data_IF_307906964018
#
_entry.id   IF_307906964018
#
_cell.length_a   1.000
_cell.length_b   1.000
_cell.length_c   1.000
_cell.angle_alpha   90.00
_cell.angle_beta   90.00
_cell.angle_gamma   90.00
#
_symmetry.space_group_name_H-M   'P 1'
#
loop_
_entity.id
_entity.type
_entity.pdbx_description
1 polymer ?
#
# COMPACT_ATOMS: atom_id res chain seq x y z
N UNK A 1 4.83 20.55 -21.96
CA UNK A 1 4.03 19.11 -20.79
C UNK A 1 5.36 18.38 -20.14
N UNK A 2 5.35 18.53 -18.61
CA UNK A 2 6.63 17.96 -18.32
C UNK A 2 6.05 16.07 -18.04
N UNK A 3 7.08 15.77 -18.06
CA UNK A 3 7.09 14.30 -18.17
C UNK A 3 8.11 13.67 -16.99
N UNK A 4 7.15 12.79 -16.08
CA UNK A 4 7.55 11.86 -14.88
C UNK A 4 7.61 10.38 -14.87
N UNK A 5 8.81 9.60 -14.84
CA UNK A 5 8.77 8.24 -14.54
C UNK A 5 9.07 7.96 -13.66
N UNK A 6 8.18 7.08 -12.94
CA UNK A 6 8.19 6.58 -11.51
C UNK A 6 8.63 4.71 -11.98
N UNK A 7 9.92 3.75 -11.64
CA UNK A 7 10.19 3.07 -11.70
C UNK A 7 10.66 2.47 -10.37
N UNK A 8 10.28 1.18 -10.31
CA UNK A 8 11.12 0.46 -9.00
C UNK A 8 9.93 -0.58 -8.36
N UNK A 9 10.30 -0.78 -7.19
CA UNK A 9 9.43 -1.68 -6.76
C UNK A 9 9.09 -1.71 -5.26
N UNK A 10 7.51 -2.16 -4.90
CA UNK A 10 7.57 -2.86 -3.32
C UNK A 10 7.82 -4.10 -3.26
N UNK A 11 8.73 -3.35 -2.42
CA UNK A 11 9.91 -4.58 -1.90
C UNK A 11 9.13 -5.34 -0.60
N UNK A 12 8.65 -5.78 0.36
CA UNK A 12 8.00 -6.00 0.91
C UNK A 12 6.98 -5.55 2.84
N UNK A 13 7.21 -6.19 3.37
CA UNK A 13 6.82 -5.47 4.65
C UNK A 13 7.21 -6.08 5.72
N UNK A 14 6.93 -5.67 6.83
CA UNK A 14 7.80 -6.56 8.46
C UNK A 14 6.85 -5.74 9.46
N UNK A 15 6.95 -6.74 10.70
CA UNK A 15 6.48 -6.23 11.96
C UNK A 15 5.03 -6.27 12.08
N UNK A 16 4.29 -7.26 11.19
CA UNK A 16 2.89 -8.20 11.62
C UNK A 16 3.11 -9.19 12.60
N UNK A 17 2.11 -9.68 12.97
CA UNK A 17 1.75 -10.61 13.93
C UNK A 17 1.48 -12.30 13.34
N UNK A 18 1.36 -12.24 11.97
CA UNK A 18 1.12 -13.23 11.14
C UNK A 18 1.78 -12.98 9.91
N UNK A 19 2.12 -14.02 9.27
CA UNK A 19 2.82 -14.38 7.88
C UNK A 19 1.89 -14.39 6.81
N UNK A 20 2.00 -14.91 5.50
CA UNK A 20 0.63 -14.80 4.91
C UNK A 20 -0.17 -12.88 4.36
N UNK A 21 0.95 -12.37 4.04
CA UNK A 21 0.54 -10.81 4.04
C UNK A 21 0.73 -10.46 2.24
N UNK A 22 0.13 -9.56 1.95
CA UNK A 22 0.12 -9.36 0.58
C UNK A 22 -0.34 -7.56 0.56
N UNK A 23 0.38 -6.49 -0.36
CA UNK A 23 -0.19 -5.31 -0.65
C UNK A 23 -1.00 -4.98 -1.63
N UNK A 24 -1.95 -4.31 -1.14
CA UNK A 24 -2.55 -3.42 -2.18
C UNK A 24 -2.45 -2.06 -2.26
N UNK A 25 -2.23 -1.22 -3.47
CA UNK A 25 -1.46 -0.11 -3.75
C UNK A 25 -2.15 0.68 -4.76
N UNK A 26 -2.04 2.01 -4.60
CA UNK A 26 -2.94 2.90 -5.38
C UNK A 26 -1.98 4.19 -5.40
N UNK A 27 -1.97 4.82 -6.60
CA UNK A 27 -1.10 6.45 -6.65
C UNK A 27 -2.89 7.02 -6.78
N UNK A 28 -2.46 8.16 -5.62
CA UNK A 28 -3.50 9.60 -5.71
C UNK A 28 -2.82 10.61 -6.39
N UNK A 29 -3.12 11.60 -7.09
CA UNK A 29 -2.37 12.41 -7.38
C UNK A 29 -4.00 13.66 -7.70
N UNK A 30 -2.76 14.93 -8.41
CA UNK A 30 -4.16 15.52 -8.07
C UNK A 30 -4.49 16.21 -9.69
N UNK A 31 -5.70 16.88 -9.91
CA UNK A 31 -5.38 16.88 -11.33
C UNK A 31 -4.52 17.49 -12.39
N UNK A 32 -3.79 18.42 -11.64
CA UNK A 32 -2.80 18.71 -12.54
C UNK A 32 -1.74 17.77 -12.99
N UNK A 33 -1.58 16.06 -12.41
CA UNK A 33 -1.48 14.77 -13.10
C UNK A 33 -2.49 14.11 -13.67
N UNK A 34 -1.76 13.19 -14.64
CA UNK A 34 -2.42 12.66 -15.83
C UNK A 34 -1.38 11.27 -15.81
N UNK A 35 -1.49 9.86 -15.46
CA UNK A 35 -0.78 8.79 -15.83
C UNK A 35 -1.37 8.41 -17.43
N UNK A 36 -0.17 8.48 -18.14
CA UNK A 36 0.13 8.19 -19.50
C UNK A 36 0.59 6.89 -19.75
N UNK A 37 0.96 5.96 -19.24
CA UNK A 37 1.22 4.33 -19.50
C UNK A 37 1.49 3.74 -17.71
N UNK A 38 1.08 2.44 -17.47
CA UNK A 38 1.46 1.82 -16.47
C UNK A 38 0.36 1.40 -15.56
N UNK A 39 0.17 0.81 -14.61
CA UNK A 39 -0.89 0.82 -14.03
C UNK A 39 -0.86 1.78 -12.55
N UNK A 40 -1.85 2.32 -11.80
CA UNK A 40 -1.57 3.31 -10.67
C UNK A 40 -2.54 2.14 -9.47
N UNK A 41 -2.76 1.47 -9.88
CA UNK A 41 -3.71 0.61 -8.76
C UNK A 41 -3.29 -0.91 -9.09
N UNK A 42 -3.14 -1.69 -7.75
CA UNK A 42 -2.42 -2.73 -8.10
C UNK A 42 -2.93 -3.69 -6.94
N UNK A 43 -2.11 -4.79 -7.30
CA UNK A 43 -2.48 -5.66 -5.60
C UNK A 43 -0.42 -7.04 -5.95
N UNK A 44 0.03 -7.17 -5.21
CA UNK A 44 1.01 -7.95 -5.21
C UNK A 44 0.60 -9.54 -4.54
N UNK A 45 1.44 -10.69 -5.05
CA UNK A 45 1.55 -11.13 -4.73
C UNK A 45 1.34 -12.01 -2.70
N UNK A 46 0.74 -12.91 -2.36
CA UNK A 46 0.49 -13.22 -1.04
C UNK A 46 2.12 -13.91 -0.79
N UNK A 47 2.62 -13.43 -0.15
CA UNK A 47 3.91 -13.95 1.13
C UNK A 47 3.72 -14.07 2.58
N UNK A 48 4.37 -15.63 2.45
CA UNK A 48 4.56 -16.34 3.50
C UNK A 48 5.60 -16.89 4.16
N UNK A 49 6.50 -16.25 4.68
CA UNK A 49 7.42 -16.54 5.11
C UNK A 49 7.94 -17.81 6.25
N UNK A 50 8.93 -18.83 5.87
CA UNK A 50 8.52 -19.50 7.08
C UNK A 50 9.68 -19.38 8.07
N UNK A 51 10.41 -18.78 7.97
CA UNK A 51 11.80 -18.17 8.95
C UNK A 51 11.83 -17.05 8.78
N UNK A 52 11.21 -15.99 8.24
CA UNK A 52 12.01 -14.63 7.82
C UNK A 52 10.98 -13.69 8.65
N UNK A 53 11.49 -12.32 9.19
CA UNK A 53 10.23 -10.94 10.03
C UNK A 53 9.79 -10.48 8.84
N UNK A 54 10.11 -10.42 7.58
CA UNK A 54 9.63 -9.60 6.10
C UNK A 54 9.15 -10.46 5.30
N UNK A 55 7.73 -10.13 4.61
CA UNK A 55 7.49 -10.79 3.59
C UNK A 55 8.05 -10.07 2.48
N UNK A 56 8.43 -10.66 1.76
CA UNK A 56 8.83 -10.11 0.39
C UNK A 56 8.13 -10.63 -0.79
N UNK A 57 7.28 -9.56 -1.56
CA UNK A 57 6.81 -8.89 -2.91
C UNK A 57 7.58 -8.94 -3.59
N UNK A 58 8.40 -7.79 -4.09
CA UNK A 58 10.00 -7.47 -5.24
C UNK A 58 8.31 -7.28 -6.09
N UNK A 59 7.53 -6.55 -5.68
CA UNK A 59 6.67 -5.92 -6.61
C UNK A 59 6.48 -4.90 -7.96
N UNK A 60 6.37 -5.41 -9.24
CA UNK A 60 7.02 -4.03 -9.92
C UNK A 60 6.30 -3.01 -9.93
N UNK A 61 6.87 -1.86 -9.93
CA UNK A 61 5.58 -0.03 -10.44
C UNK A 61 6.59 0.30 -11.84
N UNK A 62 5.67 0.38 -12.55
CA UNK A 62 6.45 1.19 -13.82
C UNK A 62 5.55 2.13 -13.92
N UNK A 63 4.91 3.73 -13.79
CA UNK A 63 4.43 4.61 -13.89
C UNK A 63 4.89 5.73 -14.90
N UNK A 64 4.29 6.54 -15.63
CA UNK A 64 4.62 7.32 -16.65
C UNK A 64 3.47 8.32 -15.95
N UNK A 65 3.92 9.50 -16.28
CA UNK A 65 2.79 10.64 -15.66
C UNK A 65 3.13 11.83 -16.85
N UNK A 66 2.10 12.79 -17.02
CA UNK A 66 2.26 13.94 -17.58
C UNK A 66 1.98 14.52 -16.76
N UNK A 67 2.24 16.06 -16.50
CA UNK A 67 2.22 17.07 -15.11
C UNK A 67 1.66 18.59 -15.81
N UNK A 68 1.25 19.38 -15.39
CA UNK A 68 0.72 20.61 -15.87
C UNK A 68 1.37 21.65 -14.73
N UNK A 69 1.68 21.31 -13.76
CA UNK A 69 1.75 21.59 -12.31
C UNK A 69 2.27 20.84 -10.79
N UNK A 70 2.95 21.79 -9.76
CA UNK A 70 3.29 20.95 -8.89
C UNK A 70 2.23 20.47 -8.14
N UNK A 71 0.69 21.00 -8.03
CA UNK A 71 -0.12 20.73 -7.25
C UNK A 71 -0.97 19.18 -7.16
N UNK A 72 -0.98 18.87 -6.09
CA UNK A 72 -1.18 17.40 -5.79
C UNK A 72 -0.44 16.38 -6.30
N UNK A 73 0.62 16.65 -5.95
CA UNK A 73 1.81 15.53 -6.15
C UNK A 73 1.75 14.07 -5.63
N UNK A 74 1.97 13.40 -6.59
CA UNK A 74 1.73 11.86 -6.35
C UNK A 74 2.19 11.27 -5.59
N UNK A 75 1.42 10.76 -5.01
CA UNK A 75 1.16 9.69 -3.28
C UNK A 75 1.10 8.23 -3.59
N UNK A 76 1.96 7.38 -3.34
CA UNK A 76 1.28 6.04 -3.00
C UNK A 76 0.68 5.94 -1.84
N UNK A 77 -0.34 5.04 -1.60
CA UNK A 77 -1.53 4.86 -0.88
C UNK A 77 -1.15 3.53 -0.78
N UNK A 78 -0.70 2.50 0.42
CA UNK A 78 -0.71 0.97 0.55
C UNK A 78 -1.78 0.56 1.64
N UNK A 79 -2.37 -0.50 1.26
CA UNK A 79 -2.61 -1.54 2.46
C UNK A 79 -2.27 -3.03 2.59
N UNK A 80 -2.17 -3.03 3.92
CA UNK A 80 -1.44 -4.44 4.07
C UNK A 80 -2.69 -5.34 4.36
N UNK A 81 -2.70 -6.63 3.75
CA UNK A 81 -3.98 -7.77 4.25
C UNK A 81 -3.36 -8.62 4.70
N UNK A 82 -3.84 -9.38 5.42
CA UNK A 82 -3.45 -10.84 5.92
C UNK A 82 -4.74 -11.88 5.38
N UNK A 83 -3.92 -12.82 4.22
CA UNK A 83 -5.00 -14.10 4.05
C UNK A 83 -4.99 -15.31 5.63
N UNK A 84 -5.74 -15.33 5.57
CA UNK A 84 -6.10 -16.46 6.96
C UNK A 84 -5.86 -17.93 5.61
N UNK A 85 -5.80 -19.26 6.59
CA UNK A 85 -5.72 -20.75 6.22
C UNK A 85 -7.06 -20.64 5.41
N UNK A 86 -8.22 -20.11 5.61
CA UNK A 86 -9.22 -20.23 5.10
C UNK A 86 -9.94 -19.39 4.12
N UNK A 87 -8.49 -18.37 3.65
CA UNK A 87 -8.59 -17.73 2.36
C UNK A 87 -9.52 -16.48 2.63
N UNK A 88 -9.65 -15.69 3.86
CA UNK A 88 -10.46 -14.83 3.97
C UNK A 88 -9.11 -13.43 4.62
N UNK A 89 -9.48 -12.80 3.60
CA UNK A 89 -8.91 -11.43 3.72
C UNK A 89 -8.87 -10.03 4.96
N UNK A 90 -7.38 -10.32 6.10
CA UNK A 90 -8.53 -9.12 6.71
C UNK A 90 -7.31 -7.74 6.53
N UNK A 91 -7.64 -6.80 6.88
CA UNK A 91 -6.69 -5.96 6.52
C UNK A 91 -5.68 -5.77 8.13
N UNK A 92 -4.93 -5.51 7.96
CA UNK A 92 -4.09 -5.34 9.06
C UNK A 92 -3.69 -3.70 9.22
N UNK A 93 -3.36 -3.11 8.07
CA UNK A 93 -2.73 -1.26 8.51
C UNK A 93 -3.09 -1.08 7.45
N UNK A 94 -3.02 0.06 6.57
CA UNK A 94 -3.15 1.85 5.86
C UNK A 94 -1.25 2.22 5.93
N UNK A 95 -0.81 2.62 4.66
CA UNK A 95 -0.11 3.40 4.70
C UNK A 95 0.21 4.61 3.39
N UNK A 96 0.60 5.73 3.72
CA UNK A 96 0.97 6.53 2.51
C UNK A 96 2.53 6.57 2.58
N UNK A 97 2.63 7.28 0.92
CA UNK A 97 4.37 7.77 0.88
C UNK A 97 3.81 8.67 -0.37
N UNK A 98 5.32 9.62 -0.28
CA UNK A 98 4.76 9.93 -1.54
C UNK A 98 5.87 10.21 -2.14
N UNK A 99 5.78 9.91 -3.70
CA UNK A 99 6.88 9.79 -4.52
C UNK A 99 8.26 10.92 -4.60
N UNK A 100 9.42 10.08 -4.52
CA UNK A 100 10.69 11.37 -4.12
C UNK A 100 10.65 12.97 -5.17
N UNK A 101 10.50 13.75 -4.80
CA UNK A 101 10.56 14.95 -5.44
C UNK A 101 11.95 15.56 -6.12
N UNK A 102 13.03 14.58 -6.08
CA UNK A 102 13.98 14.69 -7.13
C UNK A 102 14.58 13.74 -7.89
N UNK A 103 15.56 13.82 -8.84
CA UNK A 103 14.82 12.56 -9.65
C UNK A 103 16.76 11.39 -9.42
N UNK A 104 16.36 10.42 -9.35
CA UNK A 104 17.54 9.50 -8.81
C UNK A 104 16.74 8.08 -7.93
N UNK A 105 17.54 7.30 -7.38
CA UNK A 105 17.09 5.93 -6.55
C UNK A 105 17.05 6.54 -5.15
N UNK A 106 15.47 5.99 -4.81
CA UNK A 106 15.08 6.19 -3.36
C UNK A 106 14.47 4.90 -3.10
N UNK A 107 15.58 4.97 -1.58
CA UNK A 107 14.76 3.72 -0.58
C UNK A 107 13.73 4.73 0.79
N UNK A 108 12.46 3.99 0.68
CA UNK A 108 11.49 4.33 0.90
C UNK A 108 10.77 3.87 2.04
N UNK A 109 10.94 3.75 3.31
CA UNK A 109 10.20 2.73 4.15
C UNK A 109 8.65 3.41 5.19
N UNK A 110 7.57 3.25 4.29
CA UNK A 110 6.67 3.09 4.75
C UNK A 110 6.12 3.13 5.98
N UNK A 111 5.82 4.10 7.13
CA UNK A 111 5.32 3.38 8.32
C UNK A 111 3.81 3.54 8.11
N UNK A 112 3.20 2.26 8.09
CA UNK A 112 1.92 1.62 8.35
C UNK A 112 1.02 1.87 9.68
N UNK A 113 0.08 2.09 9.89
CA UNK A 113 -1.13 2.44 10.93
C UNK A 113 -2.22 1.86 10.65
N UNK A 114 -3.41 1.70 12.12
CA UNK A 114 -4.22 1.03 11.46
C UNK A 114 -4.97 1.86 12.87
N UNK A 115 -6.30 2.14 12.43
CA UNK A 115 -7.56 2.65 13.64
C UNK A 115 -7.71 1.37 14.58
N UNK A 116 -7.28 1.96 15.86
CA UNK A 116 -7.69 0.91 17.17
C UNK A 116 -9.03 1.12 17.32
N UNK A 117 -9.39 0.33 17.66
CA UNK A 117 -11.17 0.06 18.22
C UNK A 117 -10.99 -0.12 19.90
N UNK A 118 -12.38 0.37 20.66
CA UNK A 118 -13.10 -0.47 21.66
C UNK A 118 -12.42 -1.80 21.92
N UNK A 119 -11.77 -1.86 23.41
CA UNK A 119 -11.76 -3.18 23.66
C UNK A 119 -12.68 -4.41 22.91
N UNK A 120 -13.35 -4.35 23.07
CA UNK A 120 -14.81 -4.90 22.62
C UNK A 120 -14.47 -5.52 20.67
N UNK A 121 -14.41 -4.21 20.08
CA UNK A 121 -13.95 -4.65 18.72
C UNK A 121 -12.36 -4.91 18.37
N UNK A 122 -11.58 -4.82 19.63
CA UNK A 122 -10.44 -5.90 18.99
C UNK A 122 -10.52 -7.17 19.46
N UNK A 123 -11.40 -7.73 20.43
CA UNK A 123 -11.66 -8.86 21.13
C UNK A 123 -12.49 -9.36 19.75
N UNK A 124 -13.70 -9.20 19.73
CA UNK A 124 -14.59 -9.25 18.17
C UNK A 124 -13.27 -9.55 17.22
N UNK A 125 -12.44 -8.32 17.05
CA UNK A 125 -11.60 -8.99 15.53
C UNK A 125 -11.15 -10.07 15.53
N UNK A 126 -10.14 -10.52 16.84
CA UNK A 126 -9.28 -11.65 17.39
C UNK A 126 -9.85 -12.58 16.72
N UNK A 127 -11.30 -12.32 17.36
CA UNK A 127 -11.74 -13.78 17.47
C UNK A 127 -13.14 -14.25 16.35
N UNK A 128 -13.61 -13.11 15.50
CA UNK A 128 -14.10 -13.22 14.69
C UNK A 128 -14.08 -12.77 13.38
N UNK A 129 -12.78 -12.03 13.48
CA UNK A 129 -12.42 -11.32 12.46
C UNK A 129 -13.32 -9.57 12.17
N UNK A 130 -12.55 -8.95 11.11
CA UNK A 130 -13.47 -7.77 10.65
C UNK A 130 -13.21 -6.47 11.53
N UNK A 131 -11.96 -5.92 11.16
CA UNK A 131 -10.66 -4.98 11.29
C UNK A 131 -11.98 -3.94 11.72
N UNK A 132 -11.50 -2.38 12.27
CA UNK A 132 -12.00 -1.28 11.96
C UNK A 132 -11.44 -1.21 11.18
N UNK A 133 -12.19 -0.28 9.78
CA UNK A 133 -11.62 0.17 8.52
C UNK A 133 -12.23 1.77 8.34
N UNK A 134 -11.39 1.93 7.56
CA UNK A 134 -11.62 4.00 7.40
C UNK A 134 -13.01 3.42 6.03
N UNK A 135 -13.90 3.85 6.53
CA UNK A 135 -15.00 4.28 5.64
C UNK A 135 -14.71 5.15 4.33
N UNK A 136 -14.07 3.97 3.11
CA UNK A 136 -14.28 4.59 1.83
C UNK A 136 -15.51 5.83 1.30
N UNK A 137 -15.33 6.73 1.66
CA UNK A 137 -16.70 7.48 1.36
C UNK A 137 -15.91 7.57 -0.49
N UNK A 138 -16.75 7.00 -1.26
CA UNK A 138 -16.26 6.91 -2.95
C UNK A 138 -17.56 8.27 -3.26
N UNK A 139 -16.94 9.00 -3.53
CA UNK A 139 -17.15 10.45 -4.30
C UNK A 139 -17.04 9.90 -5.47
#
# INVERSE_FOLDING_TARGET
MSEVHVIGQILGASGFPESSVFCKWKVQMGSAWRVLQGDHEGQTQIDEPSDEPIANWCHPIDLHFATKGLQGWPKFHLQVWHQDVYGRNELYSYGFCHVPTSPGLHEIDCVTWRPKGSLIEELKTQFIGGSAQLKVSID
#
